data_IF_297949562603
#
_entry.id   IF_297949562603
#
_cell.length_a   1.000
_cell.length_b   1.000
_cell.length_c   1.000
_cell.angle_alpha   90.00
_cell.angle_beta   90.00
_cell.angle_gamma   90.00
#
_symmetry.space_group_name_H-M   'P 1'
#
loop_
_entity.id
_entity.type
_entity.pdbx_description
1 polymer ?
#
# COMPACT_ATOMS: atom_id res chain seq x y z
N UNK A 1 1.08 -9.84 -0.53
CA UNK A 1 1.74 -9.70 0.28
C UNK A 1 1.80 -7.92 1.05
N UNK A 2 2.02 -7.67 2.33
CA UNK A 2 1.51 -6.88 2.71
C UNK A 2 2.87 -5.60 1.76
N UNK A 3 1.66 -4.58 1.24
CA UNK A 3 2.58 -3.33 0.62
C UNK A 3 2.40 -3.81 -1.15
N UNK A 4 1.95 -4.43 -0.78
CA UNK A 4 1.41 -5.31 -2.62
C UNK A 4 -0.04 -4.75 -2.95
N UNK A 5 -0.19 -3.69 -3.09
CA UNK A 5 -1.66 -3.47 -3.64
C UNK A 5 -2.41 -3.59 -4.47
N UNK A 6 -1.47 -4.41 -5.63
CA UNK A 6 -2.50 -4.98 -6.82
C UNK A 6 -1.99 -6.39 -7.15
N UNK A 7 -1.30 -7.23 -6.20
CA UNK A 7 -0.99 -8.28 -5.94
C UNK A 7 -0.02 -8.90 -7.32
N UNK A 8 0.92 -7.93 -8.20
CA UNK A 8 1.70 -8.34 -8.32
C UNK A 8 2.97 -8.85 -8.60
N UNK A 9 2.99 -9.21 -7.14
CA UNK A 9 4.03 -9.54 -6.56
C UNK A 9 4.94 -8.40 -6.11
N UNK A 10 5.25 -7.32 -5.96
CA UNK A 10 6.05 -6.47 -6.38
C UNK A 10 5.76 -4.98 -5.35
N UNK A 11 6.45 -4.68 -4.64
CA UNK A 11 6.52 -3.66 -3.82
C UNK A 11 6.93 -2.30 -4.35
N UNK A 12 6.33 -1.09 -4.98
CA UNK A 12 6.62 -0.07 -5.93
C UNK A 12 5.73 1.32 -5.93
N UNK A 13 6.39 2.02 -7.36
CA UNK A 13 5.46 3.34 -7.17
C UNK A 13 4.21 3.15 -7.45
N UNK A 14 3.73 1.71 -7.98
CA UNK A 14 2.32 1.41 -8.65
C UNK A 14 1.51 1.24 -6.94
N UNK A 15 1.85 0.41 -6.08
CA UNK A 15 1.36 0.62 -4.99
C UNK A 15 1.15 2.29 -3.98
N UNK A 16 2.36 2.26 -4.40
CA UNK A 16 2.07 4.02 -4.05
C UNK A 16 0.83 4.90 -4.53
N UNK A 17 0.71 4.63 -5.80
CA UNK A 17 -0.10 5.53 -6.75
C UNK A 17 -1.80 4.87 -6.26
N UNK A 18 -1.77 3.43 -6.23
CA UNK A 18 -3.11 2.69 -5.53
C UNK A 18 -3.51 3.00 -4.23
N UNK A 19 -2.70 3.30 -3.26
CA UNK A 19 -2.76 3.67 -2.13
C UNK A 19 -3.31 5.02 -1.96
N UNK A 20 -2.62 5.95 -2.06
CA UNK A 20 -3.47 7.28 -3.02
C UNK A 20 -4.63 7.54 -3.60
N UNK A 21 -4.81 6.46 -4.23
CA UNK A 21 -5.93 6.61 -4.93
C UNK A 21 -7.16 6.09 -4.06
N UNK A 22 -6.87 5.38 -3.35
CA UNK A 22 -7.77 4.49 -1.69
C UNK A 22 -8.05 5.48 -0.85
N UNK A 23 -6.91 6.07 -0.50
CA UNK A 23 -7.18 7.39 0.33
C UNK A 23 -8.05 8.33 0.20
N UNK A 24 -8.19 8.83 -0.75
CA UNK A 24 -8.89 10.17 -1.20
C UNK A 24 -10.28 9.61 -2.06
N UNK A 25 -10.51 7.63 -1.86
CA UNK A 25 -11.88 7.63 -2.35
C UNK A 25 -11.94 7.92 -3.81
N UNK A 26 -10.93 7.67 -4.09
CA UNK A 26 -10.99 7.86 -5.95
C UNK A 26 -11.29 6.52 -6.74
N UNK A 27 -10.69 5.19 -5.84
CA UNK A 27 -11.50 3.55 -5.74
C UNK A 27 -11.71 3.67 -4.36
N UNK A 28 -12.54 2.48 -4.18
CA UNK A 28 -13.77 2.09 -3.12
C UNK A 28 -12.65 0.67 -2.47
N UNK A 29 -12.23 0.13 -3.49
CA UNK A 29 -11.22 -1.24 -3.44
C UNK A 29 -10.04 -1.32 -4.22
N UNK A 30 -9.31 -1.81 -3.46
CA UNK A 30 -8.03 -2.28 -4.27
C UNK A 30 -7.78 -3.65 -4.76
N UNK A 31 -7.50 -3.37 -6.15
CA UNK A 31 -7.17 -4.70 -6.95
C UNK A 31 -6.36 -5.99 -6.31
N UNK A 32 -6.74 -6.47 -4.83
CA UNK A 32 -6.87 -7.81 -4.20
C UNK A 32 -7.63 -8.42 -3.25
N UNK A 33 -7.31 -9.37 -2.68
CA UNK A 33 -8.60 -10.10 -1.95
C UNK A 33 -9.07 -9.76 -0.58
N UNK A 34 -7.80 -8.83 0.12
CA UNK A 34 -7.98 -8.13 1.19
C UNK A 34 -7.50 -6.98 1.70
N UNK A 35 -7.93 -6.07 1.30
CA UNK A 35 -7.76 -4.68 1.27
C UNK A 35 -6.75 -4.18 2.63
N UNK A 36 -7.53 -4.87 3.94
CA UNK A 36 -7.10 -4.63 5.29
C UNK A 36 -5.59 -5.29 5.26
N UNK A 37 -5.40 -6.52 4.75
CA UNK A 37 -4.08 -7.37 4.51
C UNK A 37 -3.05 -6.99 3.82
N UNK A 38 -3.18 -6.19 2.82
CA UNK A 38 -2.51 -5.61 1.74
C UNK A 38 -2.22 -4.25 2.17
N UNK A 39 -2.83 -3.45 2.65
CA UNK A 39 -2.81 -1.81 3.24
C UNK A 39 -2.82 -1.33 4.60
N UNK A 40 -2.97 -2.42 5.71
CA UNK A 40 -2.43 -1.74 6.92
C UNK A 40 -1.15 -2.34 7.00
N UNK A 41 0.08 -1.64 7.27
CA UNK A 41 1.52 -1.76 7.20
C UNK A 41 1.38 -1.53 8.66
N UNK A 42 0.82 -0.94 9.43
CA UNK A 42 0.95 -0.64 10.83
C UNK A 42 0.44 -1.71 11.74
N UNK A 43 -0.50 -2.33 11.51
CA UNK A 43 -1.22 -3.55 12.05
C UNK A 43 -2.28 -2.94 12.94
N UNK A 44 -2.51 -1.41 12.74
CA UNK A 44 -3.46 -0.75 13.90
C UNK A 44 -5.20 -1.04 13.28
N UNK A 45 -5.01 -1.56 12.35
CA UNK A 45 -6.64 -2.10 11.96
C UNK A 45 -7.65 -0.91 11.12
N UNK A 46 -6.59 0.44 10.69
CA UNK A 46 -6.98 1.06 9.73
C UNK A 46 -6.11 1.27 8.50
N UNK A 47 -6.78 2.05 7.29
CA UNK A 47 -6.04 1.94 6.27
C UNK A 47 -5.66 3.42 5.99
N UNK A 48 -4.85 4.14 6.46
CA UNK A 48 -4.60 5.11 6.47
C UNK A 48 -3.60 6.52 5.90
N UNK A 49 -2.79 7.93 6.09
CA UNK A 49 -1.65 8.21 5.43
C UNK A 49 -0.32 7.81 6.37
N UNK A 50 -0.47 7.23 8.05
CA UNK A 50 0.57 6.33 8.61
C UNK A 50 0.81 5.31 7.40
N UNK A 51 0.35 4.62 7.01
CA UNK A 51 0.72 3.12 6.01
C UNK A 51 1.45 3.67 4.84
N UNK A 52 0.55 4.64 3.77
CA UNK A 52 0.99 5.69 2.82
C UNK A 52 2.44 5.82 3.35
N UNK A 53 2.96 6.41 4.82
CA UNK A 53 4.50 6.95 4.74
C UNK A 53 5.02 5.69 5.13
N UNK A 54 4.96 4.30 5.25
CA UNK A 54 5.55 3.48 5.87
C UNK A 54 6.03 2.84 4.31
N UNK A 55 4.74 2.71 3.20
CA UNK A 55 5.07 2.29 2.21
C UNK A 55 5.81 2.88 1.18
N UNK A 56 6.19 4.42 1.35
CA UNK A 56 7.12 5.04 1.14
C UNK A 56 8.41 4.83 1.76
N UNK A 57 8.57 4.62 2.83
CA UNK A 57 10.12 3.80 3.17
C UNK A 57 10.50 2.46 2.48
N UNK A 58 9.54 1.91 2.94
CA UNK A 58 9.68 0.68 2.16
C UNK A 58 10.71 0.73 0.61
N UNK A 59 9.68 1.41 -0.09
CA UNK A 59 10.08 1.32 -1.56
C UNK A 59 11.43 2.11 -1.65
N UNK A 60 11.80 3.11 -0.80
CA UNK A 60 12.58 4.06 -0.71
C UNK A 60 14.22 2.92 -0.21
N UNK A 61 14.05 2.19 0.53
CA UNK A 61 14.73 0.81 1.46
C UNK A 61 15.27 0.24 0.08
N UNK A 62 14.46 -0.43 -0.60
CA UNK A 62 14.45 -1.07 -1.56
C UNK A 62 15.41 -0.99 -3.01
N UNK A 63 15.39 0.87 -3.20
CA UNK A 63 16.23 1.07 -4.09
C UNK A 63 17.46 1.32 -3.82
N UNK A 64 17.70 1.27 -2.69
CA UNK A 64 19.36 1.89 -2.07
C UNK A 64 20.20 0.20 -1.66
N UNK A 65 19.44 -0.77 -1.69
CA UNK A 65 20.43 -2.19 -1.68
C UNK A 65 20.46 -2.79 -2.99
#
# INVERSE_FOLDING_TARGET
MTGDLNGDGKINSTDMSLMKRYLLKQIVDLPVEDDIKAADLNKDGKVNSTDMSILKRVILRDFQL
#
